data_IF_628509183020
#
_entry.id   IF_628509183020
#
_cell.length_a   1.000
_cell.length_b   1.000
_cell.length_c   1.000
_cell.angle_alpha   90.00
_cell.angle_beta   90.00
_cell.angle_gamma   90.00
#
_symmetry.space_group_name_H-M   'P 1'
#
loop_
_entity.id
_entity.type
_entity.pdbx_description
1 polymer ?
#
# COMPACT_ATOMS: atom_id res chain seq x y z
N UNK A 1 15.63 25.85 4.71
CA UNK A 1 14.81 24.53 4.54
C UNK A 1 14.43 24.96 6.08
N UNK A 2 13.59 25.31 6.41
CA UNK A 2 12.86 25.52 7.79
C UNK A 2 12.27 24.29 8.17
N UNK A 3 12.44 23.37 9.01
CA UNK A 3 12.36 21.86 9.34
C UNK A 3 10.71 22.69 10.39
N UNK A 4 10.22 21.59 9.65
CA UNK A 4 8.82 21.86 10.20
C UNK A 4 8.66 21.26 11.36
N UNK A 5 8.53 21.86 12.65
CA UNK A 5 8.55 21.36 14.04
C UNK A 5 7.57 20.29 14.32
N UNK A 6 7.74 19.14 14.66
CA UNK A 6 6.46 17.91 14.69
C UNK A 6 5.57 18.82 15.57
N UNK A 7 3.93 18.14 15.29
CA UNK A 7 2.81 18.74 15.77
C UNK A 7 2.96 18.99 17.14
N UNK A 8 2.98 19.41 17.97
CA UNK A 8 2.80 19.95 19.49
C UNK A 8 1.67 18.78 20.08
N UNK A 9 1.92 17.64 20.10
CA UNK A 9 1.17 16.76 20.99
C UNK A 9 0.29 17.80 22.19
N UNK A 10 -0.22 18.11 22.54
CA UNK A 10 -0.93 18.60 23.77
C UNK A 10 -1.16 17.48 25.02
N UNK A 11 -0.35 17.54 25.54
CA UNK A 11 0.02 16.52 26.73
C UNK A 11 -0.70 17.38 27.61
N UNK A 12 -1.61 17.17 27.48
CA UNK A 12 -2.45 17.88 29.04
C UNK A 12 -1.82 16.57 29.92
N UNK A 13 -1.45 17.34 31.04
CA UNK A 13 -0.64 16.62 32.38
C UNK A 13 -2.07 15.97 33.14
N UNK A 14 -1.97 14.59 32.68
CA UNK A 14 -2.99 13.86 32.89
C UNK A 14 -2.23 12.34 33.60
N UNK A 15 -2.27 12.68 35.28
CA UNK A 15 -1.85 11.87 36.00
C UNK A 15 -1.97 10.27 36.19
N UNK A 16 -0.99 9.57 36.14
CA UNK A 16 -1.17 8.17 35.78
C UNK A 16 -2.44 7.61 35.92
N UNK A 17 -2.53 6.33 35.51
CA UNK A 17 -3.69 5.19 35.40
C UNK A 17 -5.25 6.26 35.32
N UNK A 18 -5.56 6.45 33.89
CA UNK A 18 -7.01 6.41 33.37
C UNK A 18 -7.31 5.22 33.00
N UNK A 19 -8.90 4.49 33.36
CA UNK A 19 -9.35 3.30 32.60
C UNK A 19 -10.16 3.47 31.49
N UNK A 20 -9.48 3.09 30.27
CA UNK A 20 -10.26 3.04 29.18
C UNK A 20 -11.80 2.09 29.20
N UNK A 21 -12.83 2.39 28.67
CA UNK A 21 -14.18 2.02 28.59
C UNK A 21 -14.33 1.52 26.94
N UNK A 22 -14.85 0.63 26.36
CA UNK A 22 -15.69 0.67 25.25
C UNK A 22 -16.71 0.20 25.18
N UNK A 23 -17.91 0.95 24.62
CA UNK A 23 -19.18 0.79 24.33
C UNK A 23 -19.06 -0.10 23.24
N UNK A 24 -20.57 -0.76 23.29
CA UNK A 24 -20.56 -1.54 22.38
C UNK A 24 -21.06 -0.73 20.65
N UNK A 25 -20.78 0.37 20.62
CA UNK A 25 -20.92 0.84 19.80
C UNK A 25 -19.51 1.50 18.97
N UNK A 26 -18.66 0.43 19.73
CA UNK A 26 -16.86 0.80 19.34
C UNK A 26 -16.36 2.30 19.87
N UNK A 27 -17.33 3.04 20.53
CA UNK A 27 -17.08 4.10 21.32
C UNK A 27 -15.66 4.03 22.31
N UNK A 28 -14.80 4.96 22.90
CA UNK A 28 -13.91 5.01 23.58
C UNK A 28 -14.12 5.77 24.45
N UNK A 29 -14.38 5.53 25.81
CA UNK A 29 -14.46 6.94 27.22
C UNK A 29 -13.21 6.47 27.81
N UNK A 30 -12.38 7.93 28.56
CA UNK A 30 -11.28 7.45 29.73
C UNK A 30 -12.63 7.62 30.67
N UNK A 31 -12.49 7.12 31.76
CA UNK A 31 -13.02 7.36 33.00
C UNK A 31 -11.61 7.85 33.63
N UNK A 32 -12.05 8.93 34.77
CA UNK A 32 -11.27 9.51 35.98
C UNK A 32 -11.61 8.59 36.87
N UNK A 33 -10.72 9.03 37.71
CA UNK A 33 -10.59 8.17 39.25
C UNK A 33 -11.80 8.41 40.06
N UNK A 34 -12.61 9.68 39.39
CA UNK A 34 -13.88 10.08 40.30
C UNK A 34 -15.32 9.59 39.65
N UNK A 35 -14.78 8.61 38.71
CA UNK A 35 -16.15 8.48 38.24
C UNK A 35 -16.30 8.94 36.65
N UNK A 36 -16.19 9.96 36.46
CA UNK A 36 -16.64 11.08 35.21
C UNK A 36 -16.29 10.79 33.74
N UNK A 37 -16.51 10.47 33.26
CA UNK A 37 -16.37 9.64 31.71
C UNK A 37 -16.28 10.99 30.34
N UNK A 38 -15.03 10.59 30.42
CA UNK A 38 -15.07 11.80 28.68
C UNK A 38 -15.05 10.56 27.43
N UNK A 39 -15.58 11.14 26.59
CA UNK A 39 -15.63 10.70 25.40
C UNK A 39 -14.48 10.82 24.40
N UNK A 40 -13.10 9.96 24.26
CA UNK A 40 -12.47 9.91 23.27
C UNK A 40 -12.80 10.56 21.93
N UNK A 41 -11.78 11.33 21.28
CA UNK A 41 -12.11 11.67 20.02
C UNK A 41 -11.48 10.41 19.45
N UNK A 42 -12.06 10.53 17.92
CA UNK A 42 -11.63 9.39 17.18
C UNK A 42 -10.10 10.06 16.88
N UNK A 43 -9.05 8.98 16.69
CA UNK A 43 -7.65 9.67 16.50
C UNK A 43 -8.34 9.88 14.62
N UNK A 44 -7.60 11.17 14.32
CA UNK A 44 -7.76 11.62 13.15
C UNK A 44 -6.06 11.15 12.59
N UNK A 45 -5.86 10.48 11.92
CA UNK A 45 -4.72 10.07 11.37
C UNK A 45 -4.66 10.75 10.20
N UNK A 46 -4.00 11.67 10.30
CA UNK A 46 -3.22 12.78 8.77
C UNK A 46 -2.53 11.77 8.19
N UNK A 47 -1.91 12.70 7.00
CA UNK A 47 -0.74 12.25 6.34
C UNK A 47 0.38 11.77 6.97
N UNK A 48 0.61 13.57 7.69
CA UNK A 48 1.79 13.56 8.68
C UNK A 48 1.87 12.42 9.22
N UNK A 49 0.92 11.98 10.12
CA UNK A 49 0.95 11.04 11.14
C UNK A 49 0.78 9.61 10.88
N UNK A 50 0.56 9.30 9.28
CA UNK A 50 0.92 8.23 8.52
C UNK A 50 2.14 7.40 7.95
N UNK A 51 2.66 8.94 7.83
CA UNK A 51 3.95 8.98 7.22
C UNK A 51 4.97 9.14 8.45
N UNK A 52 4.60 9.22 10.11
CA UNK A 52 4.99 8.92 11.27
C UNK A 52 6.57 9.47 11.33
N UNK A 53 7.02 9.88 10.63
CA UNK A 53 8.53 10.57 10.30
C UNK A 53 9.13 11.74 10.10
N UNK A 54 8.53 12.28 11.51
CA UNK A 54 8.36 14.05 11.58
C UNK A 54 9.48 14.42 10.57
N UNK A 55 9.09 14.91 9.71
CA UNK A 55 10.51 15.71 8.78
C UNK A 55 10.76 14.48 7.82
N UNK A 56 10.56 13.23 7.23
CA UNK A 56 11.16 12.33 6.63
C UNK A 56 10.00 12.59 4.99
N UNK A 57 9.56 12.81 4.89
CA UNK A 57 8.93 13.54 3.27
C UNK A 57 9.68 14.76 3.21
N UNK A 58 10.21 15.08 1.83
CA UNK A 58 10.53 16.05 1.13
C UNK A 58 9.47 16.89 0.35
N UNK A 59 9.76 18.21 0.26
CA UNK A 59 8.54 18.43 -1.12
C UNK A 59 8.64 17.54 -2.20
N UNK A 60 9.96 17.11 -2.87
CA UNK A 60 9.91 16.08 -3.84
C UNK A 60 9.05 14.90 -3.26
N UNK A 61 9.26 14.78 -2.57
CA UNK A 61 8.52 13.12 -2.21
C UNK A 61 7.02 13.12 -1.89
N UNK A 62 6.33 14.31 -1.62
CA UNK A 62 4.98 14.80 -1.60
C UNK A 62 4.55 14.98 -3.16
N UNK A 63 5.05 15.53 -3.93
CA UNK A 63 4.98 15.40 -4.96
C UNK A 63 4.95 14.23 -6.12
N UNK A 64 5.54 13.18 -5.93
CA UNK A 64 5.47 11.55 -6.10
C UNK A 64 4.40 11.02 -5.47
N UNK A 65 4.08 11.32 -4.29
CA UNK A 65 2.93 10.84 -4.11
C UNK A 65 1.59 11.82 -4.69
N UNK A 66 1.84 12.55 -4.82
CA UNK A 66 0.55 13.17 -5.46
C UNK A 66 0.16 13.02 -6.45
N UNK A 67 1.37 12.58 -7.49
CA UNK A 67 1.25 12.13 -8.89
C UNK A 67 1.16 10.91 -9.17
N UNK A 68 0.83 10.37 -8.13
CA UNK A 68 0.38 8.56 -8.07
C UNK A 68 -1.33 8.76 -7.41
N UNK A 69 -2.50 8.76 -7.79
CA UNK A 69 -4.01 8.72 -7.52
C UNK A 69 -4.54 8.29 -8.36
N UNK A 70 -6.20 8.57 -7.74
CA UNK A 70 -6.92 7.86 -8.49
C UNK A 70 -7.06 9.23 -9.25
N UNK A 71 -7.46 9.71 -9.09
CA UNK A 71 -7.19 11.03 -10.81
C UNK A 71 -6.23 10.40 -11.99
N UNK A 72 -5.24 9.91 -11.26
CA UNK A 72 -3.95 9.86 -12.41
C UNK A 72 -4.61 8.23 -13.43
N UNK A 73 -5.28 7.81 -12.73
CA UNK A 73 -5.76 6.16 -12.80
C UNK A 73 -6.95 6.19 -13.99
N UNK A 74 -7.77 7.58 -13.51
CA UNK A 74 -8.99 7.61 -14.29
C UNK A 74 -8.66 8.01 -15.76
N UNK A 75 -7.60 9.39 -15.41
CA UNK A 75 -6.41 10.05 -16.57
C UNK A 75 -6.27 8.54 -17.67
N UNK A 76 -5.34 8.02 -16.94
CA UNK A 76 -4.73 6.70 -17.65
C UNK A 76 -5.88 5.79 -18.42
N UNK A 77 -6.59 5.66 -17.61
CA UNK A 77 -8.37 5.12 -18.46
C UNK A 77 -8.52 5.73 -19.39
N UNK A 78 -8.78 6.88 -19.38
CA UNK A 78 -9.23 8.04 -20.22
C UNK A 78 -8.49 8.00 -21.44
N UNK A 79 -7.06 8.29 -21.24
CA UNK A 79 -5.94 8.13 -22.70
C UNK A 79 -6.02 6.95 -23.02
N UNK A 80 -5.84 5.79 -22.19
CA UNK A 80 -6.05 4.38 -22.84
C UNK A 80 -7.52 3.79 -23.66
N UNK A 81 -8.30 4.49 -22.97
CA UNK A 81 -9.72 4.34 -24.14
C UNK A 81 -10.19 5.10 -25.35
N UNK A 82 -9.36 5.89 -25.56
CA UNK A 82 -9.16 6.63 -26.79
C UNK A 82 -7.89 6.24 -27.75
N UNK A 83 -7.23 5.69 -26.88
CA UNK A 83 -5.88 5.03 -28.37
C UNK A 83 -5.85 4.18 -28.74
N UNK A 84 -5.38 4.37 -30.09
CA UNK A 84 -5.44 3.09 -31.28
C UNK A 84 -4.99 2.06 -30.45
N UNK A 85 -5.82 0.51 -31.20
CA UNK A 85 -5.59 -0.48 -30.81
C UNK A 85 -4.55 -1.47 -30.65
N UNK A 86 -3.28 -0.57 -31.04
CA UNK A 86 -1.49 -0.98 -31.30
C UNK A 86 -0.97 0.08 -29.56
N UNK A 87 -1.51 0.92 -29.44
CA UNK A 87 -0.89 1.57 -28.57
C UNK A 87 -1.51 1.35 -26.94
N UNK A 88 -2.55 1.16 -26.81
CA UNK A 88 -3.92 0.14 -25.84
C UNK A 88 -2.62 -0.71 -24.76
N UNK A 89 -3.07 -0.22 -23.60
CA UNK A 89 -2.17 -0.89 -22.44
C UNK A 89 -2.97 -2.25 -21.95
N UNK A 90 -2.98 -3.17 -21.37
CA UNK A 90 -3.41 -4.06 -20.71
C UNK A 90 -3.03 -3.47 -19.21
N UNK A 91 -4.47 -2.89 -18.72
CA UNK A 91 -4.56 -2.63 -17.39
C UNK A 91 -4.85 -3.43 -16.26
N UNK A 92 -3.68 -3.73 -15.56
CA UNK A 92 -3.55 -4.65 -14.10
C UNK A 92 -3.74 -3.96 -12.84
N UNK A 93 -4.57 -4.59 -11.96
CA UNK A 93 -5.32 -3.84 -10.86
C UNK A 93 -4.98 -5.06 -9.81
N UNK A 94 -3.78 -5.13 -8.59
CA UNK A 94 -3.59 -5.81 -7.62
C UNK A 94 -4.15 -5.00 -6.90
N UNK A 95 -5.04 -5.85 -5.66
CA UNK A 95 -5.22 -5.58 -4.43
C UNK A 95 -4.78 -5.98 -3.57
N UNK A 96 -4.37 -5.40 -2.03
CA UNK A 96 -3.81 -5.91 -1.00
C UNK A 96 -4.91 -6.36 0.16
N UNK A 97 -4.77 -7.08 1.03
CA UNK A 97 -5.40 -7.77 1.78
C UNK A 97 -6.08 -6.89 2.56
N UNK A 98 -5.19 -5.76 2.75
CA UNK A 98 -5.39 -5.02 3.77
C UNK A 98 -6.37 -3.97 3.59
N UNK A 99 -6.21 -3.85 2.14
CA UNK A 99 -7.10 -2.87 1.70
C UNK A 99 -8.12 -3.34 1.15
N UNK A 100 -8.82 -4.70 1.12
CA UNK A 100 -9.97 -6.13 0.96
C UNK A 100 -10.41 -5.98 2.51
N UNK A 101 -9.68 -5.98 3.31
CA UNK A 101 -10.10 -6.37 4.67
C UNK A 101 -11.37 -4.80 5.02
N UNK A 102 -9.97 -3.66 5.01
CA UNK A 102 -10.80 -2.39 5.12
C UNK A 102 -11.63 -1.71 4.42
N UNK A 103 -11.97 -2.37 3.54
CA UNK A 103 -13.27 -2.09 2.41
C UNK A 103 -14.59 -3.00 3.22
N UNK A 104 -14.41 -4.42 3.46
CA UNK A 104 -15.08 -4.85 4.17
C UNK A 104 -15.59 -4.33 5.39
N UNK A 105 -14.64 -4.43 6.10
CA UNK A 105 -15.44 -3.84 7.40
C UNK A 105 -15.99 -2.28 7.23
N UNK A 106 -15.31 -1.37 6.09
CA UNK A 106 -16.14 0.17 6.04
C UNK A 106 -17.35 -0.40 5.16
N UNK A 107 -17.96 -1.27 4.21
CA UNK A 107 -19.22 -1.46 3.69
C UNK A 107 -19.92 -2.70 4.57
N UNK A 108 -19.52 -3.26 5.89
CA UNK A 108 -20.42 -4.09 6.65
C UNK A 108 -20.56 -5.28 5.50
N UNK A 109 -19.62 -6.08 4.93
CA UNK A 109 -19.23 -7.43 3.93
C UNK A 109 -18.49 -7.92 4.41
N UNK A 110 -18.76 -9.47 3.94
CA UNK A 110 -18.05 -10.36 3.86
C UNK A 110 -16.83 -10.33 3.36
N UNK A 111 -15.90 -10.58 3.63
CA UNK A 111 -14.03 -10.50 2.96
C UNK A 111 -14.47 -10.99 1.37
N UNK A 112 -14.60 -11.97 0.99
CA UNK A 112 -14.82 -12.69 0.11
C UNK A 112 -15.51 -11.58 -0.94
N UNK A 113 -16.74 -11.29 -0.43
CA UNK A 113 -17.63 -10.70 -1.16
C UNK A 113 -17.56 -9.11 -1.56
N UNK A 114 -16.69 -8.58 -0.82
CA UNK A 114 -16.00 -7.74 -1.38
C UNK A 114 -14.94 -7.58 -1.99
N UNK A 115 -14.20 -8.84 -2.42
CA UNK A 115 -13.50 -9.07 -3.08
C UNK A 115 -14.03 -9.48 -4.69
N UNK A 116 -14.91 -9.33 -4.84
CA UNK A 116 -15.73 -9.94 -5.91
C UNK A 116 -16.41 -8.69 -6.64
N UNK A 117 -17.17 -8.12 -5.57
CA UNK A 117 -17.50 -6.67 -6.20
C UNK A 117 -16.45 -5.73 -6.47
N UNK A 118 -15.33 -5.89 -5.39
CA UNK A 118 -14.37 -4.71 -5.78
C UNK A 118 -13.89 -5.05 -7.11
N UNK A 119 -13.36 -5.95 -7.09
CA UNK A 119 -13.34 -6.71 -8.93
C UNK A 119 -14.07 -6.29 -9.81
N UNK A 120 -15.57 -6.53 -9.70
CA UNK A 120 -16.75 -5.96 -10.67
C UNK A 120 -16.72 -4.44 -10.71
N UNK A 121 -16.47 -3.57 -9.74
CA UNK A 121 -16.27 -1.85 -9.57
C UNK A 121 -14.99 -1.83 -10.67
N UNK A 122 -14.05 -2.43 -10.14
CA UNK A 122 -12.52 -1.82 -10.69
C UNK A 122 -12.25 -2.46 -12.23
N UNK A 123 -13.20 -3.42 -12.46
CA UNK A 123 -13.47 -3.99 -14.02
C UNK A 123 -14.40 -2.69 -14.42
N UNK A 124 -14.95 -1.96 -13.99
CA UNK A 124 -16.52 -1.13 -14.97
C UNK A 124 -15.65 0.37 -15.12
N UNK A 125 -14.44 0.38 -14.29
CA UNK A 125 -14.01 1.61 -14.69
C UNK A 125 -13.06 1.79 -15.57
N UNK A 126 -14.15 2.78 -16.51
CA UNK A 126 -13.73 2.89 -17.65
C UNK A 126 -13.80 1.52 -18.77
N UNK A 127 -14.48 0.61 -18.50
CA UNK A 127 -14.28 -0.83 -19.29
C UNK A 127 -12.56 -1.14 -19.64
N UNK A 128 -12.01 -0.50 -18.53
CA UNK A 128 -10.29 -0.66 -19.76
C UNK A 128 -9.35 -1.48 -18.46
N UNK A 129 -9.64 -2.07 -17.08
CA UNK A 129 -9.28 -2.48 -16.13
C UNK A 129 -9.44 -4.01 -16.82
N UNK A 130 -8.28 -4.86 -17.07
CA UNK A 130 -8.77 -6.05 -17.74
C UNK A 130 -8.51 -7.06 -16.89
N UNK A 131 -7.67 -6.81 -15.40
CA UNK A 131 -7.64 -7.86 -14.42
C UNK A 131 -7.48 -7.56 -13.35
N UNK A 132 -8.09 -8.07 -12.28
CA UNK A 132 -8.03 -7.87 -10.67
C UNK A 132 -7.23 -8.75 -10.03
N UNK A 133 -6.19 -8.49 -9.76
CA UNK A 133 -6.01 -10.03 -8.73
C UNK A 133 -5.28 -9.49 -7.26
N UNK A 134 -5.22 -10.56 -6.39
CA UNK A 134 -5.24 -10.50 -5.03
C UNK A 134 -3.46 -10.69 -4.50
N UNK A 135 -3.11 -9.38 -3.87
CA UNK A 135 -1.53 -9.49 -3.71
C UNK A 135 -1.18 -11.18 -2.21
N UNK A 136 -1.80 -11.62 -2.05
CA UNK A 136 -2.04 -12.70 -0.70
C UNK A 136 -0.91 -13.45 -1.53
N UNK A 137 -1.23 -13.98 -2.90
CA UNK A 137 0.06 -15.19 -3.48
C UNK A 137 1.60 -13.87 -3.42
N UNK A 138 1.75 -13.03 -3.96
CA UNK A 138 2.99 -12.18 -4.20
C UNK A 138 3.22 -12.34 -2.71
N UNK A 139 2.78 -11.87 -1.29
CA UNK A 139 3.05 -11.76 0.03
C UNK A 139 3.75 -13.32 0.32
N UNK A 140 3.26 -14.78 -0.28
CA UNK A 140 4.02 -15.82 0.25
C UNK A 140 5.17 -15.92 -0.33
N UNK A 141 5.42 -15.62 -1.51
CA UNK A 141 6.64 -15.21 -2.15
C UNK A 141 7.49 -14.21 -1.34
N UNK A 142 7.18 -13.41 -1.19
CA UNK A 142 7.95 -12.43 -0.15
C UNK A 142 8.21 -13.20 1.44
N UNK A 143 7.36 -13.76 1.62
CA UNK A 143 7.38 -14.53 3.11
C UNK A 143 8.66 -15.33 2.73
N UNK A 144 8.49 -16.90 1.87
CA UNK A 144 9.61 -17.64 1.47
C UNK A 144 10.67 -16.88 1.08
N UNK A 145 11.06 -16.22 0.35
CA UNK A 145 12.49 -15.84 0.22
C UNK A 145 12.71 -14.91 1.60
N UNK A 146 11.98 -14.17 2.10
CA UNK A 146 12.57 -13.77 3.29
C UNK A 146 13.04 -14.59 4.68
N UNK A 147 12.38 -15.82 4.61
CA UNK A 147 12.79 -17.00 5.34
C UNK A 147 13.94 -17.70 4.44
N UNK A 148 14.07 -17.61 3.61
CA UNK A 148 15.67 -18.38 2.89
C UNK A 148 16.93 -17.57 3.09
N UNK A 149 16.38 -16.55 3.04
CA UNK A 149 17.65 -14.80 3.41
C UNK A 149 17.87 -15.65 5.45
N UNK A 150 16.63 -15.66 5.83
CA UNK A 150 17.15 -15.67 7.20
C UNK A 150 17.45 -16.76 7.50
N UNK A 151 17.49 -18.13 7.13
CA UNK A 151 18.08 -19.23 7.63
C UNK A 151 19.48 -18.85 6.82
N UNK A 152 19.55 -18.56 6.23
CA UNK A 152 21.23 -18.44 4.99
C UNK A 152 21.98 -17.23 6.17
N UNK A 153 21.76 -16.07 6.23
CA UNK A 153 22.32 -15.07 7.44
C UNK A 153 22.51 -16.02 8.77
N UNK A 154 21.62 -16.85 9.52
CA UNK A 154 21.28 -17.52 10.81
C UNK A 154 22.34 -18.33 10.44
N UNK A 155 22.36 -19.16 9.44
CA UNK A 155 23.80 -20.41 9.43
C UNK A 155 25.49 -19.57 9.01
N UNK A 156 25.09 -18.47 9.01
CA UNK A 156 26.69 -17.39 9.19
C UNK A 156 26.93 -16.72 10.07
N UNK A 157 25.79 -16.72 10.95
CA UNK A 157 26.00 -15.78 11.95
C UNK A 157 27.49 -15.80 12.96
N UNK A 158 28.35 -16.87 12.94
CA UNK A 158 29.41 -17.07 13.29
C UNK A 158 30.58 -16.50 12.87
N UNK A 159 30.64 -16.25 11.35
CA UNK A 159 31.66 -15.65 10.11
C UNK A 159 30.99 -14.16 10.46
N UNK A 160 29.71 -13.67 10.13
CA UNK A 160 29.71 -12.52 9.84
C UNK A 160 28.56 -12.09 10.84
N UNK A 161 29.29 -10.88 11.75
CA UNK A 161 28.48 -9.76 12.82
C UNK A 161 27.82 -8.85 12.46
N UNK A 162 27.41 -9.28 10.76
CA UNK A 162 26.73 -8.47 10.40
C UNK A 162 25.15 -8.92 10.17
N UNK A 163 25.39 -10.62 10.01
CA UNK A 163 24.18 -10.85 9.67
C UNK A 163 22.77 -11.18 10.48
N UNK A 164 23.21 -11.12 11.69
CA UNK A 164 21.96 -10.77 12.69
C UNK A 164 22.08 -9.87 13.50
N UNK A 165 20.77 -9.22 14.07
CA UNK A 165 19.72 -9.18 13.50
C UNK A 165 18.80 -8.86 12.56
N UNK A 166 18.10 -9.66 11.36
CA UNK A 166 17.67 -9.34 10.22
C UNK A 166 16.09 -8.61 10.62
N UNK A 167 16.47 -7.69 9.90
CA UNK A 167 15.24 -6.26 9.80
C UNK A 167 14.60 -6.72 8.86
N UNK A 168 12.87 -6.09 9.10
CA UNK A 168 12.16 -6.97 7.87
C UNK A 168 12.22 -5.28 6.80
N UNK A 169 12.40 -5.94 5.42
CA UNK A 169 12.16 -5.10 4.59
C UNK A 169 10.69 -4.22 3.72
N UNK A 170 9.67 -5.04 4.22
CA UNK A 170 8.22 -5.07 3.44
C UNK A 170 7.62 -3.61 3.79
N UNK A 171 7.94 -2.69 4.68
CA UNK A 171 7.59 -1.68 5.04
C UNK A 171 8.00 -0.10 4.26
N UNK A 172 7.37 0.78 3.48
CA UNK A 172 8.56 1.57 2.72
C UNK A 172 8.66 2.71 4.06
N UNK A 173 8.21 2.96 4.88
CA UNK A 173 8.29 4.08 5.35
C UNK A 173 9.44 3.77 7.16
N UNK A 174 9.13 2.52 6.92
CA UNK A 174 10.40 2.16 8.00
C UNK A 174 11.85 1.89 7.02
N UNK A 175 11.64 1.61 5.45
CA UNK A 175 13.01 1.76 4.77
C UNK A 175 13.46 3.37 5.26
N UNK A 176 12.52 3.67 4.78
CA UNK A 176 12.98 5.43 4.09
C UNK A 176 13.26 6.07 5.63
N UNK A 177 12.92 5.43 7.00
CA UNK A 177 13.42 6.05 8.38
C UNK A 177 15.03 5.49 8.00
N UNK A 178 15.24 4.07 8.30
CA UNK A 178 16.62 3.68 8.62
C UNK A 178 17.37 4.11 7.43
N UNK A 179 16.86 3.98 6.43
CA UNK A 179 18.03 5.04 5.65
C UNK A 179 18.65 6.29 5.78
N UNK A 180 17.11 7.48 6.02
CA UNK A 180 17.84 8.57 6.29
C UNK A 180 18.01 9.16 7.86
N UNK A 181 17.69 8.29 8.82
CA UNK A 181 18.14 8.68 10.30
C UNK A 181 19.49 7.94 10.24
N UNK A 182 19.02 6.70 10.12
CA UNK A 182 20.70 5.22 10.58
C UNK A 182 21.33 5.04 9.40
N UNK A 183 21.33 5.57 8.56
CA UNK A 183 22.07 5.33 7.00
C UNK A 183 22.56 3.70 6.94
N UNK A 184 23.86 3.79 7.03
CA UNK A 184 25.10 2.52 6.87
C UNK A 184 24.81 1.99 7.91
N UNK A 185 24.54 2.26 9.22
CA UNK A 185 24.25 1.31 10.48
C UNK A 185 23.74 0.13 10.27
N UNK A 186 22.28 0.44 9.86
CA UNK A 186 20.92 -0.17 10.10
C UNK A 186 21.00 -1.35 8.91
N UNK A 187 21.18 -0.51 6.78
CA UNK A 187 21.01 -0.91 5.58
C UNK A 187 21.62 -2.41 5.57
N UNK A 188 23.18 -2.85 6.44
CA UNK A 188 23.17 -4.13 6.09
C UNK A 188 22.34 -5.31 7.16
N UNK A 189 21.86 -4.83 7.89
CA UNK A 189 20.82 -5.46 8.80
C UNK A 189 19.15 -5.69 8.24
N UNK A 190 19.18 -4.88 7.13
CA UNK A 190 17.71 -5.24 6.02
C UNK A 190 18.08 -6.23 5.28
N UNK A 191 16.66 -7.08 5.52
CA UNK A 191 16.54 -8.18 4.10
C UNK A 191 16.64 -7.79 3.00
N UNK A 192 17.35 -8.80 1.99
CA UNK A 192 17.13 -8.30 0.85
C UNK A 192 15.76 -8.62 -0.38
N UNK A 193 14.68 -8.94 0.66
CA UNK A 193 13.89 -9.60 0.01
C UNK A 193 13.17 -8.47 -0.45
N UNK A 194 12.31 -8.10 -1.56
CA UNK A 194 11.47 -7.02 -1.80
C UNK A 194 10.08 -7.47 -1.23
N UNK A 195 9.10 -6.28 -1.02
CA UNK A 195 7.95 -6.30 -0.47
C UNK A 195 6.72 -6.80 -1.57
N UNK A 196 5.55 -7.61 -0.81
CA UNK A 196 4.68 -7.69 -1.84
C UNK A 196 4.14 -7.19 -3.08
N UNK A 197 4.24 -5.75 -2.96
CA UNK A 197 3.76 -4.94 -3.61
C UNK A 197 4.89 -4.57 -4.78
N UNK A 198 6.45 -5.35 -4.66
CA UNK A 198 7.16 -5.06 -5.59
C UNK A 198 7.38 -6.49 -6.45
N UNK A 199 7.13 -7.44 -5.26
CA UNK A 199 7.54 -8.68 -5.72
C UNK A 199 6.13 -9.02 -7.02
N UNK A 200 4.89 -8.43 -6.31
CA UNK A 200 3.96 -8.58 -7.47
C UNK A 200 4.23 -7.69 -8.87
N UNK A 201 4.56 -6.69 -9.02
CA UNK A 201 5.01 -6.14 -9.91
C UNK A 201 5.85 -6.60 -10.67
N UNK A 202 7.17 -7.29 -9.80
CA UNK A 202 7.83 -8.06 -10.56
C UNK A 202 7.22 -9.25 -11.45
N UNK A 203 6.18 -9.84 -10.77
CA UNK A 203 5.49 -11.05 -11.29
C UNK A 203 4.56 -10.93 -12.62
N UNK A 204 3.87 -9.71 -12.36
CA UNK A 204 3.32 -9.20 -13.65
C UNK A 204 3.64 -8.56 -14.66
N UNK A 205 4.71 -7.95 -14.14
CA UNK A 205 5.77 -7.86 -15.45
C UNK A 205 6.48 -8.19 -16.52
N UNK A 206 7.38 -8.92 -15.06
CA UNK A 206 8.03 -10.48 -15.68
C UNK A 206 6.79 -11.85 -16.43
N UNK A 207 6.50 -12.04 -15.29
CA UNK A 207 5.64 -14.08 -15.44
C UNK A 207 4.22 -13.36 -16.40
N UNK A 208 3.86 -12.78 -15.86
CA UNK A 208 2.31 -12.68 -16.47
C UNK A 208 2.45 -12.15 -18.09
N UNK A 209 3.34 -11.16 -18.07
CA UNK A 209 3.93 -10.55 -19.19
C UNK A 209 4.16 -11.54 -20.49
N UNK A 210 4.58 -12.11 -20.43
CA UNK A 210 5.27 -13.13 -21.14
C UNK A 210 4.10 -14.20 -21.30
N UNK A 211 3.13 -14.58 -20.18
CA UNK A 211 2.08 -15.79 -20.89
C UNK A 211 1.24 -14.70 -21.40
N UNK A 212 1.00 -13.65 -21.58
CA UNK A 212 0.13 -13.01 -22.07
C UNK A 212 0.77 -12.40 -23.51
N UNK A 213 2.36 -12.89 -23.86
CA UNK A 213 2.77 -12.32 -24.68
C UNK A 213 3.02 -10.86 -25.10
N UNK A 214 3.31 -9.84 -24.12
CA UNK A 214 3.02 -8.62 -24.01
C UNK A 214 4.45 -8.59 -23.26
N UNK A 215 5.15 -7.54 -23.62
CA UNK A 215 5.95 -6.52 -23.20
C UNK A 215 6.23 -5.71 -21.91
N UNK A 216 7.13 -5.93 -21.05
CA UNK A 216 6.27 -5.07 -19.62
C UNK A 216 5.90 -3.78 -19.54
N UNK A 217 6.39 -2.81 -20.67
CA UNK A 217 5.62 -1.27 -20.70
C UNK A 217 4.38 -1.53 -21.89
N UNK A 218 3.69 -2.70 -22.20
CA UNK A 218 2.75 -3.01 -22.53
C UNK A 218 1.34 -2.92 -21.45
N UNK A 219 2.16 -3.03 -20.53
CA UNK A 219 1.12 -3.40 -19.41
C UNK A 219 1.23 -2.14 -18.30
N UNK A 220 -0.13 -2.10 -17.98
CA UNK A 220 -0.27 -0.53 -16.76
C UNK A 220 -0.48 -1.45 -15.10
N UNK A 221 0.75 -1.26 -14.75
CA UNK A 221 -0.04 -2.33 -13.43
C UNK A 221 -0.25 -0.92 -12.19
N UNK A 222 -1.29 -1.49 -11.48
CA UNK A 222 -1.74 -0.38 -10.62
C UNK A 222 -1.62 -1.45 -9.32
N UNK A 223 -1.83 -1.10 -8.18
CA UNK A 223 -1.86 -1.27 -6.80
C UNK A 223 -2.84 -0.45 -5.85
N UNK A 224 -3.40 -1.29 -5.27
CA UNK A 224 -4.27 -0.32 -4.05
C UNK A 224 -4.01 -1.52 -2.78
N UNK A 225 -3.79 -0.31 -1.94
CA UNK A 225 -2.80 -0.40 -0.60
C UNK A 225 -3.16 0.36 0.28
N UNK A 226 -3.05 -0.09 1.40
CA UNK A 226 -3.29 0.42 2.41
C UNK A 226 -2.71 1.67 3.02
N UNK A 227 -1.49 2.18 2.96
CA UNK A 227 -0.66 3.01 2.95
C UNK A 227 -0.45 3.67 2.00
N UNK A 228 0.12 5.14 2.12
CA UNK A 228 0.59 5.97 1.36
C UNK A 228 1.89 6.06 0.75
N UNK A 229 3.34 5.22 1.74
CA UNK A 229 4.39 5.06 1.79
C UNK A 229 4.51 4.41 0.27
N UNK A 230 3.45 2.99 0.23
CA UNK A 230 3.96 2.35 -1.04
C UNK A 230 3.52 3.13 -2.28
N UNK A 231 3.24 4.40 -2.13
CA UNK A 231 3.24 5.36 -3.44
C UNK A 231 5.14 5.84 -3.91
N UNK A 232 5.51 5.86 -2.64
CA UNK A 232 6.74 6.15 -2.23
C UNK A 232 7.90 5.16 -2.74
N UNK A 233 7.16 3.87 -2.32
CA UNK A 233 8.40 2.53 -2.72
C UNK A 233 8.25 2.25 -4.58
N UNK A 234 6.78 2.87 -4.94
CA UNK A 234 6.68 2.29 -6.10
C UNK A 234 7.61 3.55 -7.42
N UNK A 235 7.86 4.70 -6.70
CA UNK A 235 8.65 5.57 -7.36
C UNK A 235 10.46 5.37 -7.57
N UNK A 236 10.61 4.40 -6.62
CA UNK A 236 12.21 4.21 -6.31
C UNK A 236 12.71 3.94 -7.73
N UNK A 237 13.85 4.87 -7.82
CA UNK A 237 14.62 4.68 -9.21
C UNK A 237 14.71 2.85 -8.88
N UNK A 238 15.24 1.92 -7.48
CA UNK A 238 15.18 0.84 -8.22
C UNK A 238 14.80 -0.32 -8.55
N UNK A 239 13.10 0.51 -8.77
CA UNK A 239 11.77 -0.44 -9.29
C UNK A 239 11.65 -0.06 -11.27
N UNK A 240 12.83 1.13 -11.48
CA UNK A 240 12.67 1.17 -12.69
C UNK A 240 13.27 0.45 -14.17
N UNK A 241 12.44 0.05 -14.58
CA UNK A 241 13.38 -1.30 -15.87
C UNK A 241 13.80 -0.34 -16.98
N UNK A 242 14.95 -0.45 -16.99
CA UNK A 242 15.92 0.75 -18.38
C UNK A 242 15.29 0.13 -19.48
N UNK A 243 15.45 -0.79 -19.76
CA UNK A 243 15.54 -1.96 -21.27
C UNK A 243 14.06 -1.58 -21.65
N UNK A 244 12.75 -1.39 -20.36
CA UNK A 244 11.56 -1.40 -21.10
C UNK A 244 10.56 -0.16 -20.80
N UNK A 245 11.74 1.03 -20.22
CA UNK A 245 11.43 2.32 -20.16
C UNK A 245 10.30 1.92 -19.52
N UNK A 246 9.89 1.14 -18.02
CA UNK A 246 8.64 1.19 -17.12
C UNK A 246 8.92 0.46 -15.75
N UNK A 247 7.95 0.77 -14.87
CA UNK A 247 7.89 0.58 -13.65
C UNK A 247 7.85 -1.07 -13.50
N UNK A 248 8.12 -1.23 -12.21
CA UNK A 248 7.41 -2.54 -11.54
C UNK A 248 5.70 -2.32 -11.58
N UNK A 249 5.66 -1.44 -10.72
CA UNK A 249 4.34 -0.90 -10.33
C UNK A 249 4.40 0.75 -11.02
N UNK A 250 3.06 1.03 -11.77
CA UNK A 250 3.36 2.56 -12.31
C UNK A 250 2.23 3.19 -11.76
N UNK A 251 1.60 2.41 -11.19
CA UNK A 251 0.62 3.68 -10.32
C UNK A 251 0.09 2.87 -8.57
N UNK A 252 -0.28 3.64 -7.45
CA UNK A 252 -0.38 3.12 -6.35
C UNK A 252 -1.42 3.89 -6.14
N UNK A 253 -2.78 3.13 -6.04
CA UNK A 253 -3.58 3.97 -5.28
C UNK A 253 -4.55 3.60 -3.86
N UNK A 254 -4.42 4.60 -2.82
CA UNK A 254 -4.58 4.22 -1.40
C UNK A 254 -6.39 3.15 -1.39
N UNK A 255 -6.84 2.85 -0.22
CA UNK A 255 -7.89 2.47 0.35
C UNK A 255 -9.21 3.82 0.15
N UNK A 256 -8.40 4.46 0.66
CA UNK A 256 -9.53 5.70 0.60
C UNK A 256 -9.19 5.98 -0.63
N UNK A 257 -8.65 6.00 -1.58
CA UNK A 257 -8.85 6.23 -2.98
C UNK A 257 -9.93 5.77 -3.45
N UNK A 258 -9.43 4.37 -3.37
CA UNK A 258 -10.85 3.71 -3.80
C UNK A 258 -12.16 3.90 -3.36
N UNK A 259 -12.57 4.52 -2.52
CA UNK A 259 -13.62 5.08 -1.81
C UNK A 259 -13.95 6.47 -2.80
N UNK A 260 -12.83 7.28 -2.98
CA UNK A 260 -13.10 8.56 -3.70
C UNK A 260 -13.87 8.19 -5.04
N UNK A 261 -13.09 7.10 -5.84
CA UNK A 261 -13.51 6.53 -7.02
C UNK A 261 -14.94 5.92 -6.76
N UNK A 262 -15.21 4.72 -6.06
CA UNK A 262 -16.58 4.78 -5.80
C UNK A 262 -17.86 6.16 -5.59
N UNK A 263 -17.52 7.23 -4.88
CA UNK A 263 -17.81 8.29 -4.74
C UNK A 263 -18.44 9.27 -5.77
N UNK A 264 -17.41 9.29 -6.61
CA UNK A 264 -17.16 9.83 -8.18
C UNK A 264 -17.91 9.62 -8.84
N UNK A 265 -17.96 7.88 -8.87
CA UNK A 265 -19.16 7.12 -10.22
C UNK A 265 -20.33 6.85 -9.38
N UNK A 266 -20.83 7.42 -8.22
CA UNK A 266 -21.82 7.32 -7.95
C UNK A 266 -22.62 6.30 -7.25
N UNK A 267 -21.93 5.18 -6.97
CA UNK A 267 -21.98 3.89 -6.69
C UNK A 267 -21.54 3.32 -5.29
N UNK A 268 -22.39 2.44 -4.54
CA UNK A 268 -22.02 2.17 -3.59
C UNK A 268 -21.27 0.67 -3.69
N UNK A 269 -20.23 0.14 -2.97
CA UNK A 269 -19.51 -0.90 -3.04
C UNK A 269 -20.58 -2.26 -3.17
N UNK A 270 -21.36 -2.23 -1.90
CA UNK A 270 -22.60 -3.09 -1.36
C UNK A 270 -23.00 -3.39 -2.58
N UNK A 271 -23.55 -1.91 -3.46
CA UNK A 271 -25.02 -2.59 -5.06
C UNK A 271 -24.62 -3.04 -6.05
N UNK A 272 -22.93 -2.85 -6.30
CA UNK A 272 -22.27 -3.71 -7.03
C UNK A 272 -22.45 -4.91 -7.28
N UNK A 273 -22.90 -5.72 -8.67
CA UNK A 273 -22.72 -7.26 -8.99
C UNK A 273 -22.06 -7.85 -8.50
N UNK A 274 -21.65 -8.57 -8.23
CA UNK A 274 -20.29 -9.83 -7.56
C UNK A 274 -19.67 -10.06 -9.29
N UNK A 275 -18.34 -9.87 -9.15
CA UNK A 275 -17.43 -10.72 -10.39
C UNK A 275 -16.92 -12.38 -9.98
N UNK A 276 -16.75 -12.79 -11.04
CA UNK A 276 -15.50 -13.99 -10.31
C UNK A 276 -14.54 -12.78 -10.24
N UNK A 277 -13.48 -13.69 -9.29
CA UNK A 277 -11.81 -13.22 -9.50
C UNK A 277 -11.06 -13.63 -10.09
N UNK A 278 -10.27 -12.65 -10.88
CA UNK A 278 -9.58 -12.83 -11.69
C UNK A 278 -8.23 -14.04 -11.35
N UNK A 279 -7.99 -14.89 -11.75
CA UNK A 279 -6.33 -15.85 -11.57
C UNK A 279 -5.67 -16.04 -12.72
N UNK A 280 -4.13 -15.85 -12.06
CA UNK A 280 -2.81 -16.16 -12.66
C UNK A 280 -2.23 -17.22 -12.98
#
# INVERSE_FOLDING_TARGET
>A
QECIKPVKVEKKPGKAAAKIKIEADGSYFQIDQNGGAQKLEKAKITLNDCLACSGCITSAESVLITQQSHEELCKMLSSNKSAAPSEQKLVVVSVSPQSRASLAARCQMGVLETAKKLTAFLKSLGKCVHYVFDTTFSRNFSLLESQREFVKRFRKQAEDKKALPMLASACPGWICYAEKTHGSFIIPYISTTKSPQQVMGSLIKGHFAAQQHLKPNQIYHVTVMPCYDKKLEASRPDFFNQEHQTRDVDCVITTGEVLKLLEQEGVSLSDVDPAPLDIM
#
